data_IF_545701092968
#
_entry.id   IF_545701092968
#
_cell.length_a   1.000
_cell.length_b   1.000
_cell.length_c   1.000
_cell.angle_alpha   90.00
_cell.angle_beta   90.00
_cell.angle_gamma   90.00
#
_symmetry.space_group_name_H-M   'P 1'
#
loop_
_entity.id
_entity.type
_entity.pdbx_description
1 polymer ?
#
# COMPACT_ATOMS: atom_id res chain seq x y z
N UNK A 1 21.87 -46.45 -26.78
CA UNK A 1 22.46 -45.05 -26.52
C UNK A 1 20.87 -44.31 -26.13
N UNK A 2 19.94 -44.88 -25.88
CA UNK A 2 18.38 -44.39 -25.55
C UNK A 2 17.95 -44.46 -23.68
N UNK A 3 18.20 -45.14 -23.81
CA UNK A 3 17.40 -45.55 -22.09
C UNK A 3 17.92 -44.83 -20.64
N UNK A 4 18.61 -43.51 -21.17
CA UNK A 4 19.01 -42.73 -19.88
C UNK A 4 18.55 -41.57 -19.98
N UNK A 5 17.97 -41.17 -21.13
CA UNK A 5 17.05 -39.83 -21.37
C UNK A 5 15.38 -39.46 -20.84
N UNK A 6 15.25 -41.10 -20.80
CA UNK A 6 13.36 -40.99 -20.14
C UNK A 6 13.32 -40.53 -18.56
N UNK A 7 14.83 -41.10 -17.87
CA UNK A 7 14.82 -41.06 -16.63
C UNK A 7 14.90 -39.74 -16.07
N UNK A 8 15.52 -38.92 -16.72
CA UNK A 8 16.31 -37.73 -16.52
C UNK A 8 14.66 -36.66 -16.51
N UNK A 9 13.54 -36.79 -17.68
CA UNK A 9 12.62 -36.17 -18.07
C UNK A 9 11.65 -36.79 -16.69
N UNK A 10 11.43 -37.83 -16.21
CA UNK A 10 10.62 -38.71 -15.09
C UNK A 10 10.90 -37.44 -14.07
N UNK A 11 12.71 -36.91 -13.21
CA UNK A 11 13.06 -36.32 -12.67
C UNK A 11 12.88 -34.82 -12.32
N UNK A 12 12.99 -34.66 -13.84
CA UNK A 12 12.91 -32.85 -13.86
C UNK A 12 11.41 -32.77 -13.87
N UNK A 13 10.27 -33.92 -14.42
CA UNK A 13 8.60 -33.16 -13.78
C UNK A 13 8.50 -33.52 -12.39
N UNK A 14 9.09 -34.35 -11.33
CA UNK A 14 9.10 -34.75 -9.88
C UNK A 14 9.72 -33.28 -9.18
N UNK A 15 10.40 -32.95 -9.56
CA UNK A 15 11.36 -31.53 -9.22
C UNK A 15 10.45 -30.33 -9.28
N UNK A 16 9.82 -29.98 -10.73
CA UNK A 16 8.73 -29.29 -11.15
C UNK A 16 7.67 -29.50 -9.91
N UNK A 17 7.21 -30.56 -9.53
CA UNK A 17 5.53 -30.89 -9.37
C UNK A 17 6.35 -30.06 -7.68
N UNK A 18 7.28 -30.61 -7.22
CA UNK A 18 7.49 -30.38 -5.98
C UNK A 18 7.73 -29.16 -5.20
N UNK A 19 8.14 -28.19 -6.30
CA UNK A 19 8.54 -26.64 -6.26
C UNK A 19 7.25 -26.21 -6.35
N UNK A 20 6.26 -26.41 -7.00
CA UNK A 20 5.00 -25.91 -7.44
C UNK A 20 3.94 -26.49 -6.21
N UNK A 21 3.95 -27.27 -5.53
CA UNK A 21 3.43 -27.82 -4.07
C UNK A 21 4.08 -27.06 -3.13
N UNK A 22 5.40 -26.80 -3.31
CA UNK A 22 6.23 -26.32 -1.49
C UNK A 22 5.72 -24.65 -1.87
N UNK A 23 5.43 -23.80 -3.42
CA UNK A 23 5.30 -22.81 -3.77
C UNK A 23 3.41 -22.33 -2.92
N UNK A 24 2.33 -23.49 -3.79
CA UNK A 24 1.49 -23.26 -3.14
C UNK A 24 1.02 -23.41 -1.86
N UNK A 25 1.81 -24.32 -1.15
CA UNK A 25 1.61 -24.93 0.63
C UNK A 25 1.84 -23.62 1.56
N UNK A 26 3.52 -23.39 0.78
CA UNK A 26 3.99 -21.68 1.79
C UNK A 26 3.20 -20.11 1.55
N UNK A 27 2.30 -20.27 0.14
CA UNK A 27 1.45 -19.50 -0.13
C UNK A 27 0.73 -19.11 0.57
N UNK A 28 -0.32 -20.60 0.91
CA UNK A 28 -1.74 -20.74 2.36
C UNK A 28 -1.32 -20.11 3.19
N UNK A 29 -0.36 -20.94 3.28
CA UNK A 29 0.17 -20.67 5.47
C UNK A 29 0.90 -19.11 5.77
N UNK A 30 1.30 -18.43 4.40
CA UNK A 30 1.92 -17.34 5.02
C UNK A 30 0.91 -16.05 4.30
N UNK A 31 -0.46 -16.43 3.77
CA UNK A 31 -1.02 -15.37 3.79
C UNK A 31 -1.49 -14.14 4.86
N UNK A 32 -1.16 -13.25 4.58
CA UNK A 32 -2.07 -11.88 5.05
C UNK A 32 -3.43 -12.13 5.44
N UNK A 33 -3.96 -12.22 6.64
CA UNK A 33 -5.49 -12.43 6.96
C UNK A 33 -6.42 -11.26 6.08
N UNK A 34 -6.15 -10.18 6.08
CA UNK A 34 -7.22 -9.67 5.36
C UNK A 34 -7.18 -9.67 3.79
N UNK A 35 -6.26 -10.26 3.35
CA UNK A 35 -6.28 -11.27 1.96
C UNK A 35 -6.62 -12.81 2.08
N UNK A 36 -6.64 -13.43 3.05
CA UNK A 36 -7.47 -14.61 3.09
C UNK A 36 -8.93 -14.33 2.93
N UNK A 37 -9.28 -13.48 3.63
CA UNK A 37 -10.81 -12.58 4.25
C UNK A 37 -11.28 -12.63 2.96
N UNK A 38 -10.48 -11.98 2.01
CA UNK A 38 -11.39 -11.46 0.67
C UNK A 38 -11.03 -12.45 -0.60
N UNK A 39 -9.99 -12.92 -0.84
CA UNK A 39 -9.52 -13.65 -1.49
C UNK A 39 -9.22 -15.23 -1.56
N UNK A 40 -9.62 -15.63 -0.31
CA UNK A 40 -9.20 -17.13 -0.17
C UNK A 40 -9.99 -17.89 -0.57
N UNK A 41 -10.44 -18.96 -0.51
CA UNK A 41 -11.19 -20.43 -1.04
C UNK A 41 -12.63 -19.25 -0.60
N UNK A 42 -12.63 -18.97 0.88
CA UNK A 42 -14.09 -19.19 1.27
C UNK A 42 -14.25 -17.75 1.49
N UNK A 43 -13.36 -16.63 0.96
CA UNK A 43 -13.31 -15.58 1.00
C UNK A 43 -13.99 -14.84 0.35
N UNK A 44 -14.35 -13.52 0.58
CA UNK A 44 -15.44 -12.96 0.54
C UNK A 44 -16.11 -12.31 -1.46
N UNK A 45 -14.72 -12.30 -2.02
CA UNK A 45 -15.16 -12.32 -3.83
C UNK A 45 -15.46 -13.58 -4.07
N UNK A 46 -14.83 -14.49 -3.62
CA UNK A 46 -15.30 -15.84 -4.41
C UNK A 46 -16.73 -16.20 -3.79
N UNK A 47 -17.34 -15.98 -2.77
CA UNK A 47 -18.74 -15.87 -2.19
C UNK A 47 -19.86 -15.53 -3.27
N UNK A 48 -18.86 -13.78 -3.34
CA UNK A 48 -20.14 -13.28 -4.63
C UNK A 48 -19.78 -13.14 -6.13
N UNK A 49 -18.78 -14.26 -6.50
CA UNK A 49 -18.15 -14.58 -7.81
C UNK A 49 -17.46 -13.70 -8.89
N UNK A 50 -16.98 -12.37 -7.50
CA UNK A 50 -15.65 -11.66 -8.00
C UNK A 50 -14.84 -11.93 -8.25
N UNK A 51 -14.78 -11.29 -9.62
CA UNK A 51 -12.99 -11.43 -9.85
C UNK A 51 -12.71 -12.29 -10.77
N UNK A 52 -11.23 -12.53 -11.02
CA UNK A 52 -10.80 -13.79 -12.24
C UNK A 52 -10.85 -15.18 -11.89
N UNK A 53 -11.32 -15.98 -12.61
CA UNK A 53 -11.67 -16.78 -13.02
C UNK A 53 -10.06 -17.87 -12.84
N UNK A 54 -9.36 -17.61 -13.22
CA UNK A 54 -8.21 -18.52 -13.35
C UNK A 54 -7.06 -17.56 -12.60
N UNK A 55 -6.36 -18.33 -11.55
CA UNK A 55 -4.81 -18.04 -11.16
C UNK A 55 -4.07 -17.15 -12.13
N UNK A 56 -3.84 -17.13 -13.37
CA UNK A 56 -3.19 -16.64 -14.05
C UNK A 56 -3.99 -15.06 -14.01
N UNK A 57 -4.92 -14.83 -14.29
CA UNK A 57 -5.99 -13.57 -14.47
C UNK A 57 -5.53 -12.88 -13.08
N UNK A 58 -5.81 -13.66 -12.28
CA UNK A 58 -5.72 -12.83 -10.64
C UNK A 58 -4.41 -12.37 -10.77
N UNK A 59 -3.25 -12.97 -10.69
CA UNK A 59 -2.17 -12.45 -10.91
C UNK A 59 -1.76 -10.98 -11.78
N UNK A 60 -2.00 -10.99 -13.22
CA UNK A 60 -2.73 -9.78 -13.94
C UNK A 60 -2.66 -9.02 -13.37
N UNK A 61 -4.01 -8.89 -12.49
CA UNK A 61 -5.47 -8.37 -11.79
C UNK A 61 -4.03 -7.52 -10.66
N UNK A 62 -3.25 -8.57 -10.06
CA UNK A 62 -2.85 -7.76 -9.09
C UNK A 62 -1.58 -6.94 -9.24
N UNK A 63 -0.87 -7.20 -10.39
CA UNK A 63 0.44 -6.56 -11.08
C UNK A 63 -0.26 -5.03 -11.66
N UNK A 64 -1.30 -5.30 -12.11
CA UNK A 64 -2.05 -3.63 -12.39
C UNK A 64 -2.26 -2.77 -11.11
N UNK A 65 -3.62 -3.18 -10.40
CA UNK A 65 -3.53 -2.92 -9.05
C UNK A 65 -2.23 -2.43 -8.52
N UNK A 66 -1.41 -3.16 -8.23
CA UNK A 66 -0.24 -2.60 -7.32
C UNK A 66 0.55 -1.84 -8.35
N UNK A 67 0.83 -1.96 -9.55
CA UNK A 67 1.17 -0.37 -10.57
C UNK A 67 0.12 0.67 -10.66
N UNK A 68 -0.67 0.46 -10.12
CA UNK A 68 -1.83 1.79 -9.93
C UNK A 68 -1.60 2.16 -8.82
N UNK A 69 -1.38 1.60 -7.65
CA UNK A 69 -1.10 1.89 -6.37
C UNK A 69 -0.04 2.69 -6.28
N UNK A 70 1.28 2.24 -6.65
CA UNK A 70 2.78 2.98 -7.20
C UNK A 70 2.17 4.56 -7.45
N UNK A 71 2.19 4.21 -9.08
CA UNK A 71 1.65 5.71 -9.43
C UNK A 71 0.79 6.41 -8.65
N UNK A 72 -0.31 6.41 -8.20
CA UNK A 72 -1.22 7.35 -7.46
C UNK A 72 -0.64 7.35 -5.89
N UNK A 73 0.22 6.46 -5.71
CA UNK A 73 1.08 6.73 -4.20
C UNK A 73 1.81 7.98 -4.13
N UNK A 74 2.74 8.09 -5.42
CA UNK A 74 3.79 8.82 -6.11
C UNK A 74 2.76 10.31 -6.25
N UNK A 75 1.40 10.61 -6.88
CA UNK A 75 0.92 11.62 -6.55
C UNK A 75 0.39 11.97 -5.76
N UNK A 76 -0.28 11.13 -4.64
CA UNK A 76 -0.37 11.81 -3.42
C UNK A 76 0.50 12.07 -2.72
N UNK A 77 1.78 11.70 -2.74
CA UNK A 77 2.77 12.16 -1.92
C UNK A 77 3.16 13.75 -2.38
N UNK A 78 3.49 13.78 -4.38
CA UNK A 78 3.50 14.90 -4.25
C UNK A 78 2.30 16.26 -4.63
N UNK A 79 1.16 15.52 -4.10
CA UNK A 79 -0.37 16.71 -3.76
C UNK A 79 0.52 17.17 -1.85
N UNK A 80 0.50 15.49 -1.53
CA UNK A 80 1.06 16.23 0.45
C UNK A 80 1.80 17.46 0.42
N UNK A 81 3.11 17.02 -0.38
CA UNK A 81 4.19 18.25 -0.47
C UNK A 81 3.62 19.42 -0.56
N UNK A 82 2.99 19.68 -1.75
CA UNK A 82 2.25 21.43 -2.33
C UNK A 82 1.24 21.41 -0.95
N UNK A 83 0.34 20.29 -0.58
CA UNK A 83 -0.47 20.88 0.63
C UNK A 83 0.26 21.67 1.75
N UNK A 84 1.38 20.36 1.92
CA UNK A 84 2.56 21.26 3.04
C UNK A 84 2.70 22.20 2.77
N UNK A 85 3.22 22.91 1.60
CA UNK A 85 3.95 23.84 1.42
C UNK A 85 2.79 24.94 2.02
N UNK A 86 1.48 24.98 1.21
CA UNK A 86 0.43 25.73 1.60
C UNK A 86 0.21 25.87 3.09
N UNK A 87 0.49 24.70 3.75
CA UNK A 87 0.15 24.78 5.48
C UNK A 87 1.22 25.89 6.23
N UNK A 88 2.28 25.87 5.50
CA UNK A 88 3.81 26.99 6.33
C UNK A 88 3.34 28.05 5.72
N UNK A 89 2.52 28.38 4.67
CA UNK A 89 2.35 29.60 4.19
C UNK A 89 1.67 30.21 5.16
N UNK A 90 0.58 29.38 5.89
CA UNK A 90 -0.59 29.88 6.57
C UNK A 90 0.08 30.39 8.10
N UNK A 91 1.14 29.11 8.29
CA UNK A 91 1.90 29.32 9.47
C UNK A 91 2.63 30.78 9.45
N UNK A 92 2.98 31.02 8.45
CA UNK A 92 3.66 32.57 8.26
C UNK A 92 3.11 33.34 8.24
N UNK A 93 1.85 32.90 8.74
CA UNK A 93 0.61 34.46 8.28
C UNK A 93 -0.04 35.04 6.83
N UNK A 94 0.35 33.91 5.69
CA UNK A 94 -0.03 34.20 4.51
C UNK A 94 -1.90 33.31 4.50
N UNK A 95 -2.58 33.80 4.82
CA UNK A 95 -4.01 33.06 5.27
C UNK A 95 -4.78 33.06 3.38
N UNK A 96 -4.44 33.88 2.75
CA UNK A 96 -5.09 34.13 1.59
C UNK A 96 -4.86 32.58 1.04
N UNK A 97 -3.89 31.63 0.86
CA UNK A 97 -3.82 30.19 0.64
C UNK A 97 -5.10 29.29 1.15
N UNK A 98 -5.85 29.21 2.05
CA UNK A 98 -5.82 28.84 3.16
C UNK A 98 -7.58 27.77 2.10
N UNK A 99 -7.75 28.28 1.40
CA UNK A 99 -9.19 27.81 0.98
C UNK A 99 -8.31 26.40 -0.06
N UNK A 100 -7.34 27.00 -0.82
CA UNK A 100 -5.92 26.31 -1.48
C UNK A 100 -5.45 24.93 -0.45
N UNK A 101 -5.33 25.10 0.52
CA UNK A 101 -4.42 24.11 1.60
C UNK A 101 -6.06 23.20 1.54
N UNK A 102 -7.46 23.29 1.90
CA UNK A 102 -8.52 22.66 2.48
C UNK A 102 -8.87 21.78 1.42
N UNK A 103 -9.11 22.53 -0.02
CA UNK A 103 -9.05 21.65 -1.47
C UNK A 103 -8.11 20.75 -1.37
N UNK A 104 -6.74 20.92 -1.85
CA UNK A 104 -5.79 19.90 -1.79
C UNK A 104 -5.78 19.06 -0.99
N UNK A 105 -5.54 19.23 0.42
CA UNK A 105 -6.29 18.17 1.26
C UNK A 105 -7.45 17.61 0.99
N UNK A 106 -8.36 17.53 0.88
CA UNK A 106 -9.40 16.88 -0.31
C UNK A 106 -9.18 15.82 -0.88
N UNK A 107 -8.36 16.80 -2.27
CA UNK A 107 -7.94 15.88 -3.45
C UNK A 107 -6.81 14.75 -3.00
N UNK A 108 -5.65 15.59 -2.00
CA UNK A 108 -4.59 14.47 -1.43
C UNK A 108 -5.05 13.03 -0.78
N UNK A 109 -5.97 13.30 0.27
CA UNK A 109 -6.56 12.72 0.99
C UNK A 109 -7.85 11.10 -0.33
N UNK A 110 -8.55 11.55 -0.59
CA UNK A 110 -9.24 11.38 -1.82
C UNK A 110 -8.68 10.13 -3.23
N UNK A 111 -7.26 10.87 -3.66
CA UNK A 111 -6.27 10.12 -4.24
C UNK A 111 -5.36 9.20 -3.34
N UNK A 112 -4.89 9.23 -2.21
CA UNK A 112 -4.67 8.41 -1.10
C UNK A 112 -5.32 7.12 -1.12
N UNK A 113 -6.26 7.33 -0.63
CA UNK A 113 -7.61 6.65 -0.14
C UNK A 113 -7.55 5.17 -1.55
N UNK A 114 -7.81 5.95 -2.32
CA UNK A 114 -7.79 5.72 -4.10
C UNK A 114 -6.37 4.36 -4.13
N UNK A 115 -5.45 5.25 -3.94
CA UNK A 115 -3.78 4.27 -3.35
C UNK A 115 -3.81 3.34 -2.49
N UNK A 116 -4.30 3.60 -1.62
CA UNK A 116 -4.19 2.31 -0.54
C UNK A 116 -5.25 1.17 -0.83
N UNK A 117 -6.72 1.45 -1.17
CA UNK A 117 -7.62 0.98 -1.79
C UNK A 117 -7.21 -0.18 -2.60
N UNK A 118 -6.21 -0.11 -4.07
CA UNK A 118 -5.68 -0.44 -5.12
C UNK A 118 -4.63 -1.86 -4.25
N UNK A 119 -3.99 -1.36 -3.42
CA UNK A 119 -2.84 -2.23 -2.47
C UNK A 119 -3.76 -3.32 -1.76
N UNK A 120 -4.61 -2.62 -1.04
CA UNK A 120 -5.35 -3.85 0.27
C UNK A 120 -6.32 -4.69 -0.40
N UNK A 121 -7.29 -4.28 -1.81
CA UNK A 121 -7.84 -5.44 -2.32
C UNK A 121 -7.39 -6.20 -2.99
N UNK A 122 -5.85 -5.76 -3.41
CA UNK A 122 -5.11 -6.51 -4.17
C UNK A 122 -5.15 -8.22 -4.40
N UNK A 123 -5.80 -8.78 -5.17
CA UNK A 123 -5.24 -10.94 -5.57
C UNK A 123 -4.07 -10.91 -4.65
N UNK A 124 -4.32 -12.58 -4.18
CA UNK A 124 -3.00 -12.92 -3.77
C UNK A 124 -1.68 -13.11 -4.06
N UNK A 125 -0.91 -12.56 -3.74
CA UNK A 125 0.65 -12.69 -4.18
C UNK A 125 0.85 -14.12 -4.82
N UNK A 126 2.23 -14.38 -5.91
CA UNK A 126 2.62 -15.65 -6.05
C UNK A 126 3.17 -16.04 -5.02
N UNK A 127 4.00 -15.44 -4.14
CA UNK A 127 4.61 -16.11 -3.10
C UNK A 127 4.72 -15.28 -1.68
N UNK A 128 4.33 -15.40 -0.70
CA UNK A 128 4.37 -14.55 0.46
C UNK A 128 6.27 -14.83 1.49
N UNK A 129 6.77 -14.15 1.23
CA UNK A 129 8.04 -14.47 1.77
C UNK A 129 8.33 -14.23 3.48
N UNK A 130 9.40 -14.82 4.29
CA UNK A 130 9.08 -14.59 5.80
C UNK A 130 10.25 -13.48 5.85
N UNK A 131 11.54 -13.44 4.92
CA UNK A 131 12.46 -12.55 5.03
C UNK A 131 12.25 -11.08 5.38
N UNK A 132 13.27 -10.56 5.67
CA UNK A 132 13.56 -8.65 5.82
C UNK A 132 13.55 -8.73 4.60
N UNK A 133 12.56 -7.61 3.96
CA UNK A 133 12.93 -6.94 2.19
C UNK A 133 12.20 -5.37 2.67
N UNK A 134 12.78 -4.98 1.39
CA UNK A 134 12.14 -3.83 1.20
C UNK A 134 10.59 -3.41 1.25
N UNK A 135 9.74 -4.31 0.64
CA UNK A 135 8.47 -4.20 0.92
C UNK A 135 7.60 -4.71 2.01
N UNK A 136 8.50 -5.36 2.91
CA UNK A 136 8.22 -5.86 4.19
C UNK A 136 7.97 -4.59 5.23
N UNK A 137 9.37 -3.96 5.08
CA UNK A 137 9.82 -2.76 5.63
C UNK A 137 8.26 -1.58 5.19
N UNK A 138 7.99 -1.34 4.02
CA UNK A 138 6.78 -0.30 2.98
C UNK A 138 5.77 -1.25 3.85
N UNK A 139 5.49 -2.20 4.21
CA UNK A 139 4.31 -3.01 4.93
C UNK A 139 4.38 -2.15 6.51
N UNK A 140 5.20 -1.91 7.11
CA UNK A 140 5.53 -1.53 8.68
C UNK A 140 4.95 -0.47 8.00
N UNK A 141 5.53 0.42 7.72
CA UNK A 141 5.29 1.56 7.47
C UNK A 141 3.94 2.54 6.66
N UNK A 142 3.33 1.24 6.27
CA UNK A 142 1.91 1.33 5.95
C UNK A 142 0.98 1.41 7.20
N UNK A 143 1.06 1.30 7.97
CA UNK A 143 0.55 1.58 9.54
C UNK A 143 0.31 3.15 10.06
N UNK A 144 1.85 3.79 9.33
CA UNK A 144 1.96 4.93 10.08
C UNK A 144 1.74 6.00 9.38
N UNK A 145 2.08 5.58 7.92
CA UNK A 145 1.33 6.58 7.08
C UNK A 145 -0.03 6.41 7.11
N UNK A 146 -0.95 5.35 6.80
CA UNK A 146 -2.08 5.68 6.70
C UNK A 146 -3.05 6.19 8.02
N UNK A 147 -2.66 5.51 9.38
CA UNK A 147 -2.81 6.39 10.10
C UNK A 147 -2.53 7.92 10.47
N UNK A 148 -1.75 8.15 10.44
CA UNK A 148 -1.28 9.98 9.88
C UNK A 148 -2.36 10.56 9.02
N UNK A 149 -2.46 9.82 7.83
CA UNK A 149 -3.47 10.69 6.51
C UNK A 149 -4.78 10.60 7.28
N UNK A 150 -5.26 9.62 7.94
CA UNK A 150 -6.83 9.51 8.72
C UNK A 150 -6.77 10.40 9.90
N UNK A 151 -5.35 10.83 10.46
CA UNK A 151 -5.59 12.11 11.75
C UNK A 151 -5.53 13.58 11.22
N UNK A 152 -4.42 13.36 10.50
CA UNK A 152 -4.40 15.03 9.82
C UNK A 152 -5.15 15.58 9.12
N UNK A 153 -6.72 15.21 8.77
CA UNK A 153 -7.75 16.47 8.52
C UNK A 153 -8.26 16.25 9.61
N UNK A 154 -8.49 15.65 10.61
CA UNK A 154 -8.86 16.00 12.36
C UNK A 154 -8.56 16.80 12.78
N UNK A 155 -7.00 16.58 12.79
CA UNK A 155 -6.34 17.37 13.74
C UNK A 155 -6.22 19.03 12.97
N UNK A 156 -6.60 18.89 11.73
CA UNK A 156 -6.76 20.45 11.02
C UNK A 156 -8.41 21.09 11.17
N UNK A 157 -8.75 20.15 11.55
CA UNK A 157 -10.24 21.05 12.47
C UNK A 157 -9.81 21.02 13.85
N UNK A 158 -9.48 20.29 14.86
CA UNK A 158 -8.91 20.28 16.08
C UNK A 158 -8.28 21.84 15.91
N UNK A 159 -7.70 22.89 14.90
CA UNK A 159 -6.93 23.95 15.15
C UNK A 159 -7.99 24.83 15.18
N UNK A 160 -8.67 24.59 14.44
CA UNK A 160 -10.17 25.63 14.62
C UNK A 160 -10.93 26.20 15.90
N UNK A 161 -11.21 24.81 16.33
CA UNK A 161 -11.68 24.14 17.36
C UNK A 161 -11.18 24.70 18.93
N UNK A 162 -9.80 24.46 18.60
CA UNK A 162 -8.96 24.27 19.99
C UNK A 162 -8.73 25.81 20.93
N UNK A 163 -8.85 25.98 22.40
CA UNK A 163 -8.50 26.60 22.82
C UNK A 163 -7.31 27.29 23.09
N UNK A 164 -6.38 25.91 22.84
CA UNK A 164 -4.86 26.40 22.96
C UNK A 164 -4.70 26.27 21.29
N UNK A 165 -4.47 27.26 20.54
CA UNK A 165 -4.26 27.04 19.10
C UNK A 165 -2.52 26.72 18.70
N UNK A 166 -1.92 27.19 18.90
CA UNK A 166 -0.30 26.55 19.21
C UNK A 166 -0.29 25.39 19.72
N UNK A 167 -0.44 24.94 20.43
CA UNK A 167 -0.73 23.14 20.59
C UNK A 167 -1.16 22.71 19.44
N UNK A 168 -2.54 23.05 19.17
CA UNK A 168 -3.42 22.13 17.99
C UNK A 168 -2.54 21.97 16.67
N UNK A 169 -1.91 23.42 16.67
CA UNK A 169 -1.22 23.55 15.28
C UNK A 169 0.56 22.82 15.12
N UNK A 170 0.87 22.83 16.29
CA UNK A 170 2.31 21.89 16.37
C UNK A 170 1.74 20.38 16.45
N UNK A 171 0.41 19.81 16.55
CA UNK A 171 0.27 18.46 16.63
C UNK A 171 -0.20 18.28 15.37
N UNK A 172 -1.02 18.97 14.30
CA UNK A 172 -0.87 18.60 13.20
C UNK A 172 0.15 18.80 12.42
N UNK A 173 1.26 19.51 12.36
CA UNK A 173 2.40 19.79 11.71
C UNK A 173 3.44 18.36 11.88
N UNK A 174 3.06 18.06 13.38
CA UNK A 174 4.12 16.55 13.69
C UNK A 174 3.53 15.51 13.22
N UNK A 175 2.46 15.78 12.83
CA UNK A 175 1.29 14.58 12.83
C UNK A 175 1.94 14.66 10.95
N UNK A 176 1.32 15.27 10.69
CA UNK A 176 1.57 15.46 9.00
C UNK A 176 3.38 15.65 8.50
N UNK A 177 4.00 16.36 9.05
CA UNK A 177 5.89 15.64 8.73
C UNK A 177 5.47 14.35 8.89
N UNK A 178 5.42 13.56 10.18
CA UNK A 178 5.55 12.38 10.34
C UNK A 178 4.70 10.82 9.05
N UNK A 179 3.95 11.93 8.49
CA UNK A 179 3.34 10.98 7.67
C UNK A 179 3.45 11.25 6.55
N UNK A 180 4.46 12.60 6.00
CA UNK A 180 5.28 12.85 5.01
C UNK A 180 6.24 12.49 4.90
N UNK A 181 6.92 12.55 5.86
CA UNK A 181 8.23 11.12 6.37
C UNK A 181 8.34 10.18 5.71
N UNK A 182 6.92 9.27 6.40
CA UNK A 182 6.91 7.89 6.74
C UNK A 182 6.18 7.66 4.95
N UNK A 183 5.55 8.36 4.43
CA UNK A 183 4.85 7.77 2.53
C UNK A 183 6.40 8.47 1.81
N UNK A 184 7.57 9.30 2.14
CA UNK A 184 8.98 9.80 1.39
C UNK A 184 9.45 7.96 1.56
N UNK A 185 10.01 7.59 2.98
CA UNK A 185 10.53 6.47 3.17
C UNK A 185 9.73 5.40 2.22
N UNK A 186 8.61 5.07 2.20
CA UNK A 186 8.13 4.15 1.49
C UNK A 186 8.24 4.18 0.51
N UNK A 187 8.24 5.41 -0.28
CA UNK A 187 8.41 5.51 -1.72
C UNK A 187 9.39 5.31 -2.37
N UNK A 188 10.62 5.28 -1.65
CA UNK A 188 12.21 5.22 -1.34
C UNK A 188 12.47 3.61 -2.07
N UNK A 189 11.87 3.19 -0.76
CA UNK A 189 11.67 1.49 -0.40
C UNK A 189 11.32 0.58 -1.48
N UNK A 190 10.22 1.52 -2.71
CA UNK A 190 9.99 0.78 -3.42
C UNK A 190 10.98 0.65 -5.18
N UNK A 191 12.36 1.20 -4.52
CA UNK A 191 13.12 2.00 -5.49
C UNK A 191 14.32 1.03 -5.60
N UNK A 192 14.28 0.55 -4.43
CA UNK A 192 15.63 -0.88 -3.92
C UNK A 192 15.14 -1.99 -4.16
N UNK A 193 16.17 -2.70 -4.50
CA UNK A 193 15.99 -4.47 -4.89
C UNK A 193 15.48 -5.14 -4.00
N UNK A 194 15.06 -5.96 -4.14
CA UNK A 194 14.46 -6.83 -2.66
C UNK A 194 13.84 -8.23 -3.41
#
# INVERSE_FOLDING_TARGET
MIKNVFTIFCFLSIATSQSEQDIQNNNIENMPLHTKLLWGEKGFFKQINFGPQTRKDELKLRVKMLQNHQKLALVSLGLLAYQSSLGNKMKEGDYTVREDHKRFSMITWGTYMTSASLSYFAPPAQKYDKRISSIKIHRWLSYVHFAGMMAVPVLGRNIVTSNNYDKALKQHQTVANVTFASMSLSALLTFLPY
#
